data_IF_246668629997
#
_entry.id   IF_246668629997
#
_cell.length_a   1.000
_cell.length_b   1.000
_cell.length_c   1.000
_cell.angle_alpha   90.00
_cell.angle_beta   90.00
_cell.angle_gamma   90.00
#
_symmetry.space_group_name_H-M   'P 1'
#
loop_
_entity.id
_entity.type
_entity.pdbx_description
1 polymer ?
#
# COMPACT_ATOMS: atom_id res chain seq x y z
N UNK A 1 -6.13 12.89 -3.05
CA UNK A 1 -6.36 11.18 -2.09
C UNK A 1 -6.03 11.88 -0.95
N UNK A 2 -6.33 12.27 0.41
CA UNK A 2 -5.92 12.42 1.98
C UNK A 2 -5.14 11.62 2.39
N UNK A 3 -4.59 12.46 3.58
CA UNK A 3 -4.00 11.17 4.69
C UNK A 3 -4.13 10.22 5.23
N UNK A 4 -5.82 10.00 5.55
CA UNK A 4 -6.59 9.41 6.05
C UNK A 4 -6.52 8.07 5.13
N UNK A 5 -6.54 8.24 3.67
CA UNK A 5 -6.48 6.86 3.25
C UNK A 5 -5.12 6.41 2.56
N UNK A 6 -4.16 6.60 2.82
CA UNK A 6 -2.76 6.34 3.10
C UNK A 6 -2.41 5.54 3.77
N UNK A 7 -2.85 5.68 5.38
CA UNK A 7 -2.91 5.43 6.88
C UNK A 7 -4.05 3.97 6.26
N UNK A 8 -5.21 4.01 6.01
CA UNK A 8 -5.78 2.97 5.72
C UNK A 8 -5.19 1.57 4.59
N UNK A 9 -4.23 2.48 3.57
CA UNK A 9 -3.26 1.19 2.86
C UNK A 9 -2.51 0.79 3.38
N UNK A 10 -2.01 1.50 4.35
CA UNK A 10 -0.68 0.82 5.10
C UNK A 10 -1.36 -0.26 6.06
N UNK A 11 -2.47 -0.05 6.70
CA UNK A 11 -3.09 -0.95 7.59
C UNK A 11 -4.02 -1.92 6.73
N UNK A 12 -4.11 -1.98 5.46
CA UNK A 12 -4.76 -3.47 4.52
C UNK A 12 -3.45 -4.13 4.09
N UNK A 13 -2.27 -3.19 3.93
CA UNK A 13 -0.75 -3.42 3.86
C UNK A 13 -0.36 -4.56 4.88
N UNK A 14 -0.72 -4.21 6.46
CA UNK A 14 -0.38 -5.43 7.27
C UNK A 14 -1.37 -6.27 7.37
N UNK A 15 -2.30 -6.28 7.05
CA UNK A 15 -3.55 -7.57 7.08
C UNK A 15 -3.25 -8.14 6.28
N UNK A 16 -2.86 -8.00 5.34
CA UNK A 16 -2.26 -8.77 3.99
C UNK A 16 -1.16 -9.62 4.69
N UNK A 17 0.27 -8.77 5.38
CA UNK A 17 1.27 -9.64 5.65
C UNK A 17 0.90 -10.78 6.50
N UNK A 18 -0.11 -10.50 7.37
CA UNK A 18 -0.01 -10.99 8.80
C UNK A 18 -1.04 -12.68 7.98
N UNK A 19 -1.82 -12.18 7.19
CA UNK A 19 -2.71 -13.29 6.67
C UNK A 19 -1.64 -14.17 5.33
N UNK A 20 -1.07 -13.93 4.82
CA UNK A 20 0.00 -14.27 4.60
C UNK A 20 0.79 -15.08 5.17
N UNK A 21 1.26 -14.97 6.39
CA UNK A 21 2.19 -15.81 7.08
C UNK A 21 1.45 -16.80 7.74
N UNK A 22 0.62 -17.28 7.78
CA UNK A 22 -0.67 -18.14 8.19
C UNK A 22 -0.12 -19.57 7.59
N UNK A 23 0.19 -20.57 8.31
CA UNK A 23 0.01 -22.15 7.81
C UNK A 23 -0.97 -22.38 6.94
N UNK A 24 -1.96 -22.40 7.24
CA UNK A 24 -3.53 -23.34 6.68
C UNK A 24 -3.54 -22.22 5.38
N UNK A 25 -3.15 -21.64 5.15
CA UNK A 25 -3.30 -20.79 3.59
C UNK A 25 -2.86 -21.44 2.37
N UNK A 26 -4.31 -21.92 1.85
CA UNK A 26 -3.74 -22.58 0.49
C UNK A 26 -3.34 -21.46 -0.82
N UNK A 27 -2.14 -22.73 -1.30
CA UNK A 27 -1.32 -21.74 -1.80
C UNK A 27 -2.83 -21.06 -3.08
N UNK A 28 -3.58 -21.26 -3.62
CA UNK A 28 -4.52 -20.42 -4.59
C UNK A 28 -4.88 -18.66 -3.88
N UNK A 29 -4.97 -18.88 -2.60
CA UNK A 29 -5.42 -17.55 -1.34
C UNK A 29 -4.19 -17.24 -1.20
N UNK A 30 -3.04 -17.77 -0.92
CA UNK A 30 -1.54 -17.25 -1.30
C UNK A 30 -1.15 -16.36 -2.62
N UNK A 31 -1.44 -16.76 -3.33
CA UNK A 31 -1.33 -16.18 -4.77
C UNK A 31 -2.00 -14.88 -4.76
N UNK A 32 -3.39 -15.05 -4.57
CA UNK A 32 -4.07 -13.89 -4.76
C UNK A 32 -3.97 -12.72 -3.74
N UNK A 33 -3.33 -13.13 -2.43
CA UNK A 33 -3.25 -12.19 -1.46
C UNK A 33 -1.72 -11.73 -1.49
N UNK A 34 -0.79 -12.21 -2.35
CA UNK A 34 0.42 -11.82 -2.55
C UNK A 34 0.21 -10.71 -3.85
N UNK A 35 -0.66 -10.91 -4.91
CA UNK A 35 -1.23 -10.08 -6.13
C UNK A 35 -1.96 -8.65 -5.46
N UNK A 36 -3.13 -8.86 -4.35
CA UNK A 36 -3.23 -7.72 -3.84
C UNK A 36 -2.23 -6.62 -2.81
N UNK A 37 -1.62 -7.57 -2.32
CA UNK A 37 0.00 -7.00 -1.78
C UNK A 37 0.77 -6.18 -2.43
N UNK A 38 1.11 -6.46 -3.68
CA UNK A 38 1.54 -5.60 -4.42
C UNK A 38 0.96 -4.65 -4.96
N UNK A 39 -0.59 -4.92 -5.31
CA UNK A 39 -1.18 -3.77 -5.59
C UNK A 39 -1.40 -2.68 -4.97
N UNK A 40 -1.72 -2.68 -3.53
CA UNK A 40 -1.28 -2.60 -2.01
C UNK A 40 -0.20 -0.84 -2.15
N UNK A 41 0.78 -1.87 -2.51
CA UNK A 41 2.37 -1.10 -2.53
C UNK A 41 2.32 -0.37 -4.13
N UNK A 42 1.90 -0.63 -4.45
CA UNK A 42 2.05 0.18 -5.83
C UNK A 42 1.15 1.85 -5.75
N UNK A 43 0.16 1.67 -5.14
CA UNK A 43 -0.75 2.56 -5.08
C UNK A 43 -0.55 3.55 -3.11
N UNK A 44 0.36 2.70 -2.34
CA UNK A 44 1.30 3.76 -1.68
C UNK A 44 2.50 4.53 -1.66
N UNK A 45 3.34 3.65 -2.84
CA UNK A 45 4.01 4.31 -3.26
C UNK A 45 3.63 5.99 -4.68
N UNK A 46 3.03 5.60 -5.46
CA UNK A 46 2.38 6.66 -6.01
C UNK A 46 1.96 7.58 -5.10
N UNK A 47 0.97 7.36 -4.40
CA UNK A 47 0.28 8.46 -3.15
C UNK A 47 1.25 8.89 -2.40
N UNK A 48 2.68 8.52 -2.00
CA UNK A 48 3.96 8.88 -1.39
C UNK A 48 4.64 9.86 -2.22
N UNK A 49 4.73 9.40 -3.82
CA UNK A 49 5.24 10.45 -4.69
C UNK A 49 4.26 11.39 -4.99
N UNK A 50 3.13 11.41 -4.97
CA UNK A 50 1.80 12.50 -5.47
C UNK A 50 2.27 13.62 -4.55
N UNK A 51 2.10 13.36 -3.46
CA UNK A 51 2.52 13.77 -2.14
C UNK A 51 3.77 14.57 -1.77
N UNK A 52 4.39 14.24 -2.11
CA UNK A 52 6.46 14.53 -2.31
C UNK A 52 6.25 15.69 -3.42
N UNK A 53 5.65 15.11 -4.32
CA UNK A 53 5.91 16.55 -5.63
C UNK A 53 4.86 17.65 -5.03
N UNK A 54 3.76 17.44 -4.33
CA UNK A 54 3.28 19.26 -3.77
C UNK A 54 4.49 19.61 -3.00
N UNK A 55 5.22 19.05 -2.13
CA UNK A 55 6.25 19.37 -1.30
C UNK A 55 7.53 20.35 -2.15
N UNK A 56 7.46 19.83 -3.20
CA UNK A 56 8.66 20.13 -3.81
C UNK A 56 8.13 21.54 -5.13
N UNK A 57 7.08 22.06 -4.90
CA UNK A 57 6.33 23.38 -5.55
C UNK A 57 6.38 24.18 -4.50
N UNK A 58 7.26 24.53 -3.37
CA UNK A 58 7.42 25.68 -2.62
C UNK A 58 8.50 26.46 -3.01
N UNK A 59 9.49 26.07 -3.96
CA UNK A 59 10.39 27.54 -4.31
C UNK A 59 10.38 27.97 -6.23
N UNK A 60 8.76 29.07 -5.90
CA UNK A 60 8.84 29.40 -7.00
C UNK A 60 8.05 30.73 -6.52
N UNK A 61 8.91 31.49 -5.79
CA UNK A 61 9.03 32.85 -5.29
C UNK A 61 10.58 33.52 -5.70
#
# INVERSE_FOLDING_TARGET
>A
MGILKLKALEETRSFYNVELGREDLTERKRDKYSRALKLIEGFIKIEKEAGGKIKDNKFIA
#
